data_IF_539349786470
#
_entry.id   IF_539349786470
#
_cell.length_a   1.000
_cell.length_b   1.000
_cell.length_c   1.000
_cell.angle_alpha   90.00
_cell.angle_beta   90.00
_cell.angle_gamma   90.00
#
_symmetry.space_group_name_H-M   'P 1'
#
loop_
_entity.id
_entity.type
_entity.pdbx_description
1 polymer ?
#
# COMPACT_ATOMS: atom_id res chain seq x y z
N UNK A 1 -15.46 21.34 -1.50
CA UNK A 1 -15.77 20.26 -2.68
C UNK A 1 -16.15 19.35 -2.65
N UNK A 2 -17.68 18.80 -3.32
CA UNK A 2 -18.06 17.61 -2.56
C UNK A 2 -18.11 16.48 -3.66
N UNK A 3 -17.68 15.39 -3.11
CA UNK A 3 -17.55 14.32 -4.19
C UNK A 3 -18.22 13.65 -5.36
N UNK A 4 -19.87 14.37 -5.42
CA UNK A 4 -20.66 14.42 -6.35
C UNK A 4 -20.17 15.06 -7.06
N UNK A 5 -19.71 16.20 -6.91
CA UNK A 5 -18.88 17.17 -8.26
C UNK A 5 -18.05 16.58 -8.88
N UNK A 6 -17.35 15.89 -8.81
CA UNK A 6 -16.10 14.99 -9.41
C UNK A 6 -16.86 13.82 -10.04
N UNK A 7 -18.37 13.36 -9.88
CA UNK A 7 -18.91 12.21 -10.51
C UNK A 7 -18.74 11.13 -9.71
N UNK A 8 -18.35 11.01 -8.13
CA UNK A 8 -18.13 10.07 -6.98
C UNK A 8 -19.33 9.65 -6.80
N UNK A 9 -19.47 8.31 -6.27
CA UNK A 9 -21.18 7.88 -5.89
C UNK A 9 -20.39 7.22 -4.45
N UNK A 10 -20.65 8.04 -3.24
CA UNK A 10 -20.46 7.36 -1.75
C UNK A 10 -21.29 7.05 -1.30
N UNK A 11 -20.95 5.82 -0.75
CA UNK A 11 -22.23 5.15 0.14
C UNK A 11 -21.80 4.26 1.56
N UNK A 12 -21.97 5.10 2.34
CA UNK A 12 -21.58 4.65 3.56
C UNK A 12 -22.65 3.49 4.44
N UNK A 13 -22.01 2.68 5.05
CA UNK A 13 -22.82 1.19 5.68
C UNK A 13 -21.94 1.43 7.20
N UNK A 14 -22.65 1.00 7.75
CA UNK A 14 -21.86 0.39 9.24
C UNK A 14 -22.54 -1.70 9.09
N UNK A 15 -21.68 -2.15 9.09
CA UNK A 15 -22.31 -3.79 9.03
C UNK A 15 -22.54 -4.39 10.48
N UNK A 16 -23.76 -4.50 10.68
CA UNK A 16 -24.30 -5.12 11.94
C UNK A 16 -23.59 -6.63 12.57
N UNK A 17 -22.58 -7.02 12.11
CA UNK A 17 -21.87 -8.33 12.40
C UNK A 17 -20.98 -8.06 13.23
N UNK A 18 -21.03 -8.79 14.48
CA UNK A 18 -19.51 -8.85 15.52
C UNK A 18 -18.34 -9.48 14.86
N UNK A 19 -17.95 -8.56 14.21
CA UNK A 19 -16.40 -9.10 13.34
C UNK A 19 -15.24 -8.98 14.37
N UNK A 20 -14.39 -9.75 14.52
CA UNK A 20 -13.03 -9.97 15.74
C UNK A 20 -11.99 -8.35 15.47
N UNK A 21 -12.68 -7.77 14.53
CA UNK A 21 -12.00 -6.03 13.99
C UNK A 21 -12.91 -4.85 15.07
N UNK A 22 -11.94 -4.51 16.02
CA UNK A 22 -12.41 -3.89 16.57
C UNK A 22 -12.09 -1.93 15.42
N UNK A 23 -12.55 -1.66 16.07
CA UNK A 23 -12.76 0.14 15.19
C UNK A 23 -11.69 0.13 13.67
N UNK A 24 -12.71 -0.62 12.78
CA UNK A 24 -11.36 -0.51 11.61
C UNK A 24 -13.02 -0.01 10.57
N UNK A 25 -12.11 0.67 9.52
CA UNK A 25 -12.71 1.53 8.56
C UNK A 25 -12.45 0.45 7.41
N UNK A 26 -13.02 0.49 6.17
CA UNK A 26 -13.09 -0.37 5.18
C UNK A 26 -13.09 0.73 3.96
N UNK A 27 -12.55 1.48 3.12
CA UNK A 27 -12.69 2.01 1.97
C UNK A 27 -12.66 1.09 0.67
N UNK A 28 -13.77 0.97 -0.37
CA UNK A 28 -13.95 0.69 -1.34
C UNK A 28 -13.89 1.09 -2.35
N UNK A 29 -12.81 1.30 -3.69
CA UNK A 29 -13.12 2.36 -4.09
C UNK A 29 -13.04 1.35 -5.72
N UNK A 30 -14.05 1.68 -6.70
CA UNK A 30 -14.21 1.01 -7.80
C UNK A 30 -14.01 1.95 -8.68
N UNK A 31 -13.91 1.59 -10.04
CA UNK A 31 -13.74 2.90 -11.18
C UNK A 31 -14.07 2.21 -12.07
N UNK A 32 -14.98 2.39 -13.04
CA UNK A 32 -14.58 1.84 -14.89
C UNK A 32 -14.76 2.96 -15.99
N UNK A 33 -13.45 2.33 -16.61
CA UNK A 33 -12.77 3.25 -17.73
C UNK A 33 -12.55 2.29 -18.74
N UNK A 34 -13.21 2.78 -19.79
CA UNK A 34 -13.06 2.05 -21.57
C UNK A 34 -13.34 0.35 -21.05
N UNK A 35 -14.35 -0.16 -20.73
CA UNK A 35 -14.52 -1.63 -20.47
C UNK A 35 -13.95 -2.25 -19.13
N UNK A 36 -12.57 -1.27 -19.07
CA UNK A 36 -12.15 -1.71 -17.39
C UNK A 36 -12.61 -1.56 -16.17
N UNK A 37 -12.62 -2.71 -15.79
CA UNK A 37 -13.07 -2.57 -14.12
C UNK A 37 -12.07 -2.37 -12.78
N UNK A 38 -11.61 -1.45 -12.29
CA UNK A 38 -10.76 -1.12 -11.15
C UNK A 38 -11.33 -1.27 -10.17
N UNK A 39 -11.04 -2.22 -9.37
CA UNK A 39 -11.60 -2.23 -7.63
C UNK A 39 -10.21 -2.28 -6.91
N UNK A 40 -10.02 -1.49 -5.60
CA UNK A 40 -9.01 -1.15 -4.81
C UNK A 40 -10.12 -1.19 -3.76
N UNK A 41 -9.45 -2.19 -2.56
CA UNK A 41 -9.77 -2.28 -1.01
C UNK A 41 -9.20 -1.87 -0.10
N UNK A 42 -8.95 -0.73 0.96
CA UNK A 42 -8.44 -0.87 1.85
C UNK A 42 -9.19 -0.76 3.28
N UNK A 43 -8.03 -1.37 4.29
CA UNK A 43 -8.77 -1.13 6.06
C UNK A 43 -7.92 -0.41 6.45
N UNK A 44 -8.44 0.74 7.30
CA UNK A 44 -7.96 1.47 7.97
C UNK A 44 -7.82 0.48 9.69
N UNK A 45 -7.41 0.86 10.79
CA UNK A 45 -7.65 0.46 11.91
C UNK A 45 -7.06 1.50 12.79
N UNK A 46 -7.15 1.36 14.09
CA UNK A 46 -6.58 2.40 15.24
C UNK A 46 -5.61 1.35 15.90
N UNK A 47 -4.36 1.69 16.40
CA UNK A 47 -3.72 0.54 16.93
C UNK A 47 -2.84 1.46 18.26
N UNK A 48 -2.71 1.33 19.48
CA UNK A 48 -1.95 2.08 20.25
C UNK A 48 -2.68 3.73 19.95
N UNK A 49 -3.68 4.21 19.67
CA UNK A 49 -4.27 5.93 18.98
C UNK A 49 -3.33 6.05 18.00
N UNK A 50 -2.69 4.94 16.95
CA UNK A 50 -1.94 5.14 15.93
C UNK A 50 -3.01 4.90 14.86
N UNK A 51 -3.28 6.06 13.96
CA UNK A 51 -4.01 4.77 12.67
C UNK A 51 -3.26 4.29 11.59
N UNK A 52 -3.47 3.17 10.93
CA UNK A 52 -2.35 2.39 10.27
C UNK A 52 -3.51 1.51 9.08
N UNK A 53 -2.72 0.94 8.00
CA UNK A 53 -3.49 0.33 7.04
C UNK A 53 -3.00 -1.10 7.58
N UNK A 54 -3.94 -1.87 7.65
CA UNK A 54 -3.86 -2.98 7.80
C UNK A 54 -4.12 -4.22 7.01
N UNK A 55 -4.78 -3.95 5.95
CA UNK A 55 -4.65 -4.13 4.26
C UNK A 55 -4.97 -3.57 3.09
N UNK A 56 -4.37 -4.11 2.21
CA UNK A 56 -4.55 -3.54 0.86
C UNK A 56 -5.05 -4.37 -0.22
N UNK A 57 -6.05 -4.46 -0.58
CA UNK A 57 -6.81 -5.59 -1.04
C UNK A 57 -7.03 -7.08 -0.81
N UNK A 58 -6.16 -7.55 -0.97
CA UNK A 58 -5.49 -9.40 -0.82
C UNK A 58 -4.62 -9.25 0.08
N UNK A 59 -3.53 -8.11 0.08
CA UNK A 59 -2.66 -8.37 1.34
C UNK A 59 -2.66 -7.65 3.04
N UNK A 60 -2.96 -8.75 3.13
CA UNK A 60 -3.28 -8.90 4.77
C UNK A 60 -2.20 -8.53 6.10
N UNK A 61 -2.64 -8.03 6.68
CA UNK A 61 -1.53 -7.99 7.73
C UNK A 61 0.20 -6.65 7.69
N UNK A 62 -0.85 -5.90 7.07
CA UNK A 62 0.39 -4.74 6.89
C UNK A 62 0.56 -3.52 8.02
N UNK A 63 -0.15 -3.64 8.87
CA UNK A 63 -0.34 -2.68 9.80
C UNK A 63 1.08 -1.30 10.03
N UNK A 64 0.56 -0.61 8.69
CA UNK A 64 2.01 0.08 8.22
C UNK A 64 1.15 1.69 8.84
N UNK A 65 1.63 2.33 8.93
CA UNK A 65 1.84 3.89 9.42
C UNK A 65 2.17 4.81 8.77
N UNK A 66 1.46 5.12 7.50
CA UNK A 66 1.73 5.82 6.21
C UNK A 66 2.37 7.33 6.30
N UNK A 67 2.25 7.90 7.41
CA UNK A 67 2.41 9.21 7.61
C UNK A 67 4.31 9.56 7.22
N UNK A 68 4.52 10.19 6.87
CA UNK A 68 5.59 11.10 6.36
C UNK A 68 5.78 9.87 5.13
N UNK A 69 7.18 10.05 4.39
CA UNK A 69 7.41 9.04 3.55
C UNK A 69 7.26 7.68 3.25
N UNK A 70 6.36 6.94 2.42
CA UNK A 70 5.87 5.86 2.17
C UNK A 70 6.36 5.41 0.75
N UNK A 71 6.66 3.72 0.79
CA UNK A 71 7.25 3.61 -1.03
C UNK A 71 5.75 2.36 -0.52
N UNK A 72 5.40 2.02 -1.83
CA UNK A 72 4.29 0.95 -1.98
C UNK A 72 5.12 -0.03 -3.43
N UNK A 73 5.21 -0.90 -2.88
CA UNK A 73 5.73 -2.01 -4.54
C UNK A 73 5.22 -3.16 -4.43
N UNK A 74 4.46 -3.52 -5.68
CA UNK A 74 4.07 -4.77 -5.76
C UNK A 74 4.34 -5.36 -7.19
N UNK A 75 5.31 -6.36 -6.67
CA UNK A 75 5.83 -7.64 -7.48
C UNK A 75 5.81 -8.73 -7.73
N UNK A 76 5.93 -9.74 -8.64
CA UNK A 76 5.79 -11.56 -8.57
C UNK A 76 6.63 -12.05 -7.07
N UNK A 77 6.03 -12.31 -5.93
CA UNK A 77 6.92 -12.85 -5.36
C UNK A 77 8.09 -13.84 -5.59
N UNK A 78 9.55 -13.41 -4.86
CA UNK A 78 10.52 -14.36 -5.44
C UNK A 78 11.61 -13.76 -4.56
N UNK A 79 12.25 -15.06 -3.97
CA UNK A 79 13.68 -14.56 -3.09
C UNK A 79 14.71 -12.98 -3.44
N UNK A 80 15.14 -12.48 -2.81
CA UNK A 80 16.15 -11.46 -2.89
C UNK A 80 15.13 -10.06 -3.57
N UNK A 81 13.95 -10.09 -3.45
CA UNK A 81 13.96 -8.56 -4.10
C UNK A 81 13.69 -7.49 -2.57
N UNK A 82 13.43 -8.36 -1.63
CA UNK A 82 13.76 -7.02 -0.37
C UNK A 82 15.10 -6.65 -0.38
N UNK A 83 16.48 -7.74 -0.69
CA UNK A 83 17.38 -7.50 -0.97
C UNK A 83 18.00 -6.18 -1.41
N UNK A 84 17.50 -6.31 -2.89
CA UNK A 84 17.89 -5.35 -4.01
C UNK A 84 17.06 -3.66 -3.59
N UNK A 85 15.71 -4.21 -2.81
CA UNK A 85 15.47 -2.81 -2.64
C UNK A 85 16.06 -2.06 -1.35
N UNK A 86 16.56 -2.92 -0.88
CA UNK A 86 17.36 -2.32 0.13
C UNK A 86 18.63 -2.07 0.04
N UNK A 87 19.21 -2.50 -0.71
CA UNK A 87 20.45 -2.00 -1.60
C UNK A 87 20.48 -1.00 -2.07
N UNK A 88 19.39 -0.51 -3.28
CA UNK A 88 19.35 0.37 -3.81
C UNK A 88 18.60 1.58 -3.06
N UNK A 89 18.07 1.97 -1.80
CA UNK A 89 17.84 2.61 -0.53
C UNK A 89 19.32 3.39 0.06
N UNK A 90 19.98 2.24 0.26
CA UNK A 90 21.18 2.00 0.95
C UNK A 90 22.10 2.86 0.19
N UNK A 91 22.64 2.64 -0.80
CA UNK A 91 23.26 3.11 -1.44
C UNK A 91 23.16 4.67 -2.28
N UNK A 92 21.92 4.86 -1.74
CA UNK A 92 21.35 6.33 -2.09
C UNK A 92 21.19 6.98 -0.68
N UNK A 93 21.93 6.63 0.40
CA UNK A 93 22.10 6.55 1.54
C UNK A 93 20.70 7.01 2.42
N UNK A 94 19.42 6.56 2.17
CA UNK A 94 18.01 6.66 2.59
C UNK A 94 18.13 5.24 3.35
N UNK A 95 17.57 5.54 4.35
CA UNK A 95 17.29 4.17 5.64
C UNK A 95 15.98 3.66 5.78
N UNK A 96 15.50 2.39 6.30
CA UNK A 96 14.49 2.28 6.26
C UNK A 96 13.85 2.18 7.57
N UNK A 97 12.98 2.47 7.90
CA UNK A 97 12.59 3.01 9.45
C UNK A 97 11.56 1.95 9.76
N UNK A 98 10.79 1.22 8.53
CA UNK A 98 9.42 0.50 9.30
C UNK A 98 9.59 -0.15 7.42
N UNK A 99 8.89 -1.94 7.47
CA UNK A 99 8.60 -2.30 6.48
C UNK A 99 7.43 -3.37 6.74
N UNK A 100 6.49 -3.65 6.13
CA UNK A 100 6.07 -4.64 6.05
C UNK A 100 5.79 -5.14 4.38
N UNK A 101 5.57 -6.59 4.83
CA UNK A 101 6.02 -7.37 2.82
C UNK A 101 5.25 -8.57 3.14
N UNK A 102 3.48 -8.37 3.07
CA UNK A 102 2.63 -9.66 2.99
C UNK A 102 2.98 -10.30 1.92
N UNK A 103 2.49 -11.51 1.40
CA UNK A 103 2.36 -11.97 0.23
C UNK A 103 0.64 -12.78 0.22
N UNK A 104 0.62 -12.79 -1.45
CA UNK A 104 -0.71 -13.56 -1.76
C UNK A 104 -0.33 -14.97 -2.49
N UNK A 105 0.10 -15.62 -1.23
CA UNK A 105 0.02 -17.21 -1.99
C UNK A 105 -0.94 -17.48 -3.26
N UNK A 106 -2.26 -16.66 -3.52
CA UNK A 106 -2.91 -17.62 -4.65
C UNK A 106 -2.40 -16.77 -5.88
N UNK A 107 -2.04 -15.64 -5.50
CA UNK A 107 -1.41 -14.39 -6.90
C UNK A 107 -0.20 -14.62 -7.08
N UNK A 108 0.82 -15.50 -6.34
CA UNK A 108 2.27 -15.11 -6.01
C UNK A 108 2.67 -13.45 -6.09
N UNK A 109 1.84 -13.19 -5.67
CA UNK A 109 2.64 -11.72 -5.37
C UNK A 109 2.91 -11.00 -4.09
N UNK A 110 3.86 -10.27 -4.05
CA UNK A 110 4.25 -9.56 -2.78
C UNK A 110 3.57 -7.94 -2.59
N UNK A 111 3.14 -7.10 -1.78
CA UNK A 111 3.27 -5.90 -1.42
C UNK A 111 4.05 -5.71 -0.28
N UNK A 112 5.17 -5.00 -0.44
CA UNK A 112 6.03 -4.14 0.12
C UNK A 112 5.91 -2.72 0.55
N UNK A 113 5.48 -2.20 1.27
CA UNK A 113 5.29 -0.68 1.94
C UNK A 113 6.63 -0.65 2.72
N UNK A 114 7.09 0.14 3.23
CA UNK A 114 8.42 0.57 2.85
C UNK A 114 8.15 2.14 3.86
N UNK A 115 8.31 2.28 5.15
CA UNK A 115 8.58 3.81 5.56
C UNK A 115 10.30 3.98 5.66
N UNK A 116 10.53 5.77 4.88
CA UNK A 116 11.73 5.49 4.89
C UNK A 116 12.26 7.03 5.74
N UNK A 117 13.73 7.34 5.99
CA UNK A 117 13.71 8.46 7.08
C UNK A 117 13.79 9.44 5.94
N UNK A 118 13.63 9.95 4.84
CA UNK A 118 13.51 10.73 3.74
C UNK A 118 13.03 10.81 2.45
N UNK A 119 12.62 11.59 1.83
CA UNK A 119 12.17 11.31 0.39
C UNK A 119 12.72 10.71 -0.44
N UNK A 120 12.10 9.92 -1.33
CA UNK A 120 12.80 8.45 -2.42
C UNK A 120 11.99 9.65 -4.05
N UNK A 121 13.35 10.06 -4.20
CA UNK A 121 12.84 10.48 -5.57
C UNK A 121 12.58 9.58 -7.22
N UNK A 122 11.66 9.80 -7.60
CA UNK A 122 11.07 9.29 -8.78
C UNK A 122 11.90 8.72 -9.39
N UNK A 123 13.26 9.05 -9.64
CA UNK A 123 14.09 8.56 -10.51
C UNK A 123 14.65 7.17 -9.94
N UNK A 124 15.24 7.12 -8.58
CA UNK A 124 15.18 6.14 -7.79
C UNK A 124 13.96 5.01 -7.69
N UNK A 125 13.02 5.34 -7.51
CA UNK A 125 11.67 4.52 -7.69
C UNK A 125 11.67 4.29 -8.49
N UNK A 126 11.81 4.45 -9.96
CA UNK A 126 12.00 3.90 -11.14
C UNK A 126 12.82 3.11 -11.31
N UNK A 127 13.78 3.22 -11.37
CA UNK A 127 14.82 2.45 -11.08
C UNK A 127 14.84 1.32 -10.12
N UNK A 128 14.31 1.40 -9.04
CA UNK A 128 14.06 0.12 -7.95
C UNK A 128 12.80 -0.76 -8.61
N UNK A 129 11.70 -0.07 -9.21
CA UNK A 129 10.44 -0.64 -9.86
C UNK A 129 10.99 -1.69 -11.02
N UNK A 130 12.41 -0.80 -11.80
CA UNK A 130 12.75 -1.94 -12.93
C UNK A 130 13.20 -2.92 -12.78
N UNK A 131 13.97 -2.66 -11.74
CA UNK A 131 14.86 -3.75 -11.21
C UNK A 131 14.32 -5.09 -10.69
N UNK A 132 13.25 -4.86 -10.01
CA UNK A 132 12.21 -5.90 -9.23
C UNK A 132 11.64 -6.56 -10.14
N UNK A 133 11.11 -6.23 -11.56
CA UNK A 133 10.04 -5.91 -12.33
C UNK A 133 8.76 -5.97 -11.82
N UNK A 134 8.42 -4.67 -10.82
CA UNK A 134 7.34 -4.45 -10.21
C UNK A 134 6.08 -4.18 -11.01
N UNK A 135 4.86 -4.73 -10.55
CA UNK A 135 3.81 -4.17 -11.14
C UNK A 135 3.28 -3.09 -11.06
N UNK A 136 3.33 -2.78 -9.63
CA UNK A 136 2.82 -1.40 -9.30
C UNK A 136 4.17 -0.53 -8.40
N UNK A 137 4.68 0.45 -8.79
CA UNK A 137 5.36 1.44 -7.46
C UNK A 137 4.87 2.73 -7.25
N UNK A 138 4.67 3.39 -6.39
CA UNK A 138 4.28 4.47 -5.79
C UNK A 138 5.22 4.65 -4.68
N UNK A 139 4.88 6.36 -4.49
CA UNK A 139 5.34 6.82 -3.30
C UNK A 139 4.37 7.87 -2.50
N UNK A 140 3.91 7.93 -1.04
CA UNK A 140 3.14 8.86 -0.51
C UNK A 140 4.12 9.51 0.49
N UNK A 141 3.16 10.90 0.52
CA UNK A 141 3.86 11.58 1.54
C UNK A 141 2.88 12.37 2.22
N UNK A 142 2.51 11.88 3.04
CA UNK A 142 1.20 12.21 3.82
C UNK A 142 1.80 13.00 5.52
#
# INVERSE_FOLDING_TARGET
>A
ESLREHGIVFKAREPKDDKPYEDSITLDVAMEEEEEYFHTSVRGVVTEGIPMVSRLNNFNGLYADLRGTTLCLRYKDRPGIIALIGSALSSNGINIDNIAAPADHATREALTVIKTNQPVSDELLDKIAKEIDAISAFSLNL
#
